data_IF_315675984048
#
_entry.id   IF_315675984048
#
_cell.length_a   1.000
_cell.length_b   1.000
_cell.length_c   1.000
_cell.angle_alpha   90.00
_cell.angle_beta   90.00
_cell.angle_gamma   90.00
#
_symmetry.space_group_name_H-M   'P 1'
#
loop_
_entity.id
_entity.type
_entity.pdbx_description
1 polymer ?
#
# COMPACT_ATOMS: atom_id res chain seq x y z
N UNK A 1 -31.99 6.72 -19.42
CA UNK A 1 -31.64 6.81 -17.87
C UNK A 1 -30.27 6.90 -17.09
N UNK A 2 -29.82 7.38 -16.54
CA UNK A 2 -28.30 7.68 -16.20
C UNK A 2 -28.66 7.00 -14.79
N UNK A 3 -27.93 5.52 -14.80
CA UNK A 3 -28.03 4.48 -13.72
C UNK A 3 -26.80 5.24 -12.76
N UNK A 4 -27.14 6.29 -11.44
CA UNK A 4 -26.17 5.94 -10.80
C UNK A 4 -25.40 4.83 -9.84
N UNK A 5 -24.57 4.70 -9.61
CA UNK A 5 -24.25 3.44 -8.26
C UNK A 5 -23.09 4.62 -7.40
N UNK A 6 -23.46 4.30 -6.23
CA UNK A 6 -23.21 4.99 -4.79
C UNK A 6 -22.91 3.75 -3.98
N UNK A 7 -21.70 3.81 -3.30
CA UNK A 7 -21.42 3.35 -1.87
C UNK A 7 -20.75 4.35 -0.64
N UNK A 8 -21.16 3.58 0.55
CA UNK A 8 -20.79 4.22 1.81
C UNK A 8 -19.71 3.26 2.29
N UNK A 9 -18.40 3.55 2.73
CA UNK A 9 -17.91 2.78 3.11
C UNK A 9 -17.13 3.30 4.96
N UNK A 10 -17.33 2.86 5.53
CA UNK A 10 -17.02 3.57 6.91
C UNK A 10 -15.25 3.13 7.22
N UNK A 11 -14.10 3.58 7.85
CA UNK A 11 -13.08 3.42 7.92
C UNK A 11 -12.75 4.01 9.35
N UNK A 12 -12.25 3.13 10.17
CA UNK A 12 -11.48 3.64 11.27
C UNK A 12 -9.56 3.44 10.76
N UNK A 13 -9.37 5.28 10.63
CA UNK A 13 -7.85 5.25 10.19
C UNK A 13 -7.66 6.41 11.65
N UNK A 14 -6.84 5.58 12.82
CA UNK A 14 -6.71 6.05 13.55
C UNK A 14 -6.32 7.51 13.46
N UNK A 15 -6.62 8.48 14.58
CA UNK A 15 -7.76 7.98 15.51
C UNK A 15 -9.19 8.47 15.39
N UNK A 16 -9.40 8.29 14.19
CA UNK A 16 -10.90 8.95 13.53
C UNK A 16 -11.60 7.75 12.82
N UNK A 17 -12.73 7.78 13.14
CA UNK A 17 -14.00 7.06 12.04
C UNK A 17 -13.68 7.98 11.21
N UNK A 18 -13.84 7.59 9.73
CA UNK A 18 -13.98 8.25 8.16
C UNK A 18 -14.99 7.31 7.26
N UNK A 19 -16.20 8.46 7.20
CA UNK A 19 -17.08 7.87 6.02
C UNK A 19 -16.57 8.54 4.76
N UNK A 20 -16.37 7.25 4.00
CA UNK A 20 -16.01 7.30 2.36
C UNK A 20 -17.60 7.16 1.50
N UNK A 21 -17.64 8.07 0.81
CA UNK A 21 -18.82 8.44 -0.07
C UNK A 21 -18.01 8.41 -1.37
N UNK A 22 -18.75 6.97 -1.89
CA UNK A 22 -18.11 6.71 -3.61
C UNK A 22 -19.35 7.10 -4.19
N UNK A 23 -19.51 7.48 -5.40
CA UNK A 23 -20.55 8.01 -6.74
C UNK A 23 -19.82 7.74 -7.82
N UNK A 24 -20.73 6.49 -8.74
CA UNK A 24 -19.94 7.11 -10.11
C UNK A 24 -21.33 6.84 -11.18
N UNK A 25 -20.96 7.45 -12.25
CA UNK A 25 -22.07 7.56 -13.09
C UNK A 25 -21.29 7.49 -14.39
N UNK A 26 -21.88 7.45 -15.58
CA UNK A 26 -21.60 7.02 -16.77
C UNK A 26 -19.97 6.99 -16.91
N UNK A 27 -19.10 7.93 -17.06
CA UNK A 27 -17.61 7.88 -17.20
C UNK A 27 -16.58 8.67 -15.97
N UNK A 28 -18.01 9.32 -15.09
CA UNK A 28 -17.30 10.33 -13.44
C UNK A 28 -17.40 9.45 -12.10
N UNK A 29 -15.96 9.53 -11.78
CA UNK A 29 -15.99 9.06 -10.38
C UNK A 29 -15.87 10.20 -9.46
N UNK A 30 -16.82 10.36 -8.78
CA UNK A 30 -16.46 11.17 -7.41
C UNK A 30 -16.87 10.55 -5.96
N UNK A 31 -15.71 11.23 -5.13
CA UNK A 31 -15.27 10.64 -4.06
C UNK A 31 -15.52 11.76 -2.73
N UNK A 32 -16.01 11.55 -1.95
CA UNK A 32 -15.81 12.46 -0.82
C UNK A 32 -15.97 11.76 0.92
N UNK A 33 -15.06 12.64 1.78
CA UNK A 33 -14.71 11.79 2.56
C UNK A 33 -15.24 13.22 3.77
N UNK A 34 -15.91 12.44 5.53
CA UNK A 34 -16.35 13.14 6.26
C UNK A 34 -15.77 12.20 7.20
N UNK A 35 -15.07 13.24 8.32
CA UNK A 35 -14.89 12.70 9.53
C UNK A 35 -16.07 12.51 10.52
N UNK A 36 -15.93 11.49 11.12
CA UNK A 36 -17.55 10.90 11.95
C UNK A 36 -16.95 11.05 13.53
N UNK A 37 -15.69 10.87 14.55
CA UNK A 37 -15.05 11.23 15.07
C UNK A 37 -14.25 10.07 15.48
N UNK A 38 -14.03 10.08 17.20
CA UNK A 38 -12.94 8.88 17.56
C UNK A 38 -13.74 7.99 18.53
N UNK A 39 -15.25 7.77 18.37
CA UNK A 39 -16.52 6.62 18.59
C UNK A 39 -16.44 6.32 17.57
N UNK A 40 -17.34 4.87 17.57
CA UNK A 40 -17.77 3.78 16.36
C UNK A 40 -18.91 4.54 16.33
N UNK A 41 -19.13 5.09 14.70
CA UNK A 41 -20.38 5.71 14.79
C UNK A 41 -21.68 4.87 14.61
N UNK A 42 -23.02 5.07 15.73
CA UNK A 42 -23.83 4.54 15.34
C UNK A 42 -24.85 4.31 13.97
N UNK A 43 -25.78 3.33 13.61
CA UNK A 43 -26.52 3.36 12.60
C UNK A 43 -27.37 4.30 12.20
N UNK A 44 -27.75 5.07 13.91
CA UNK A 44 -28.83 6.15 13.61
C UNK A 44 -28.47 7.21 13.12
N UNK A 45 -26.78 7.53 13.66
CA UNK A 45 -25.78 8.54 13.14
C UNK A 45 -25.84 8.51 11.49
N UNK A 46 -24.91 7.19 11.26
CA UNK A 46 -24.76 6.82 9.58
C UNK A 46 -26.05 7.06 8.65
N UNK A 47 -27.31 6.59 9.22
CA UNK A 47 -28.87 6.81 8.67
C UNK A 47 -28.73 8.37 7.86
N UNK A 48 -28.58 9.36 9.25
CA UNK A 48 -28.74 10.77 9.57
C UNK A 48 -28.13 11.16 8.41
N UNK A 49 -26.34 10.66 8.31
CA UNK A 49 -25.84 11.64 7.52
C UNK A 49 -25.88 11.31 5.94
N UNK A 50 -26.36 10.33 5.38
CA UNK A 50 -26.88 9.51 4.41
C UNK A 50 -28.01 10.40 3.97
N UNK A 51 -28.82 10.52 4.76
CA UNK A 51 -30.49 11.44 4.33
C UNK A 51 -30.25 12.65 4.13
N UNK A 52 -30.01 13.29 5.16
CA UNK A 52 -29.69 14.99 5.88
C UNK A 52 -28.28 15.56 5.08
N UNK A 53 -27.27 14.57 5.21
CA UNK A 53 -26.27 15.69 5.00
C UNK A 53 -25.09 15.68 3.65
N UNK A 54 -25.92 14.47 2.54
CA UNK A 54 -25.32 14.18 1.54
C UNK A 54 -24.80 15.33 0.70
N UNK A 55 -25.63 16.28 0.70
CA UNK A 55 -25.41 17.52 0.31
C UNK A 55 -24.11 18.52 0.59
N UNK A 56 -24.07 18.53 1.89
CA UNK A 56 -22.64 19.09 2.16
C UNK A 56 -21.55 18.37 2.02
N UNK A 57 -21.43 17.05 1.69
CA UNK A 57 -20.41 16.10 1.30
C UNK A 57 -19.49 16.89 0.33
N UNK A 58 -18.21 17.65 0.80
CA UNK A 58 -17.58 18.01 -0.82
C UNK A 58 -16.84 16.60 -1.44
N UNK A 59 -17.53 16.57 -2.73
CA UNK A 59 -17.04 15.40 -3.74
C UNK A 59 -16.11 16.03 -4.32
N UNK A 60 -15.58 15.53 -4.68
CA UNK A 60 -13.52 15.69 -5.33
C UNK A 60 -13.59 14.59 -6.95
N UNK A 61 -14.38 15.13 -7.70
CA UNK A 61 -14.46 14.81 -9.05
C UNK A 61 -12.96 14.45 -9.76
N UNK A 62 -12.52 13.04 -9.89
CA UNK A 62 -12.25 12.48 -10.95
C UNK A 62 -12.57 12.33 -12.04
N UNK A 63 -12.01 12.84 -13.19
CA UNK A 63 -11.76 12.45 -14.55
C UNK A 63 -11.32 11.47 -14.66
N UNK A 64 -11.81 9.77 -14.88
CA UNK A 64 -10.90 8.80 -15.30
C UNK A 64 -10.78 9.09 -16.66
N UNK A 65 -9.19 9.52 -16.97
CA UNK A 65 -8.64 9.65 -17.69
C UNK A 65 -7.85 7.10 -17.47
N UNK A 66 -8.17 6.68 -18.58
CA UNK A 66 -7.64 5.56 -18.21
C UNK A 66 -7.91 4.22 -16.87
N UNK A 67 -8.55 4.13 -16.60
CA UNK A 67 -8.71 3.13 -15.13
C UNK A 67 -9.79 2.49 -15.35
N UNK A 68 -10.54 1.70 -15.88
CA UNK A 68 -11.98 1.09 -15.83
C UNK A 68 -11.10 -0.25 -15.13
N UNK A 69 -10.75 -0.01 -13.94
CA UNK A 69 -10.88 -0.97 -13.15
C UNK A 69 -11.60 -1.75 -13.48
N UNK A 70 -12.30 -2.81 -14.01
CA UNK A 70 -13.40 -4.01 -14.15
C UNK A 70 -13.19 -3.89 -12.40
N UNK A 71 -14.27 -4.01 -11.79
CA UNK A 71 -14.15 -4.56 -10.14
C UNK A 71 -14.20 -6.12 -10.54
N UNK A 72 -13.09 -6.58 -10.22
CA UNK A 72 -13.22 -8.25 -10.28
C UNK A 72 -14.10 -8.40 -9.21
N UNK A 73 -15.15 -9.26 -9.48
CA UNK A 73 -15.68 -9.69 -8.43
C UNK A 73 -15.37 -10.54 -7.62
N UNK A 74 -14.79 -10.31 -6.38
CA UNK A 74 -14.07 -10.68 -4.94
C UNK A 74 -15.10 -11.27 -4.33
N UNK A 75 -15.26 -12.75 -4.29
CA UNK A 75 -15.68 -13.64 -3.19
C UNK A 75 -15.96 -13.02 -2.21
N UNK A 76 -17.41 -13.11 -1.05
CA UNK A 76 -16.88 -12.35 -0.15
C UNK A 76 -16.21 -13.07 0.93
N UNK A 77 -16.05 -14.43 1.08
CA UNK A 77 -15.08 -15.02 1.92
C UNK A 77 -13.81 -14.59 1.51
N UNK A 78 -13.25 -14.10 0.23
CA UNK A 78 -12.13 -13.42 0.20
C UNK A 78 -11.81 -12.34 0.59
N UNK A 79 -12.93 -11.25 0.69
CA UNK A 79 -13.11 -9.71 1.41
C UNK A 79 -13.05 -10.03 2.71
N UNK A 80 -13.81 -10.89 3.34
CA UNK A 80 -13.98 -11.13 4.49
C UNK A 80 -12.14 -11.39 5.34
N UNK A 81 -11.74 -12.45 4.29
CA UNK A 81 -10.68 -12.73 4.55
C UNK A 81 -9.27 -11.72 4.53
N UNK A 82 -9.44 -10.64 3.54
CA UNK A 82 -8.76 -9.68 3.60
C UNK A 82 -8.93 -8.67 4.24
N UNK A 83 -10.41 -8.28 5.18
CA UNK A 83 -10.68 -7.55 6.02
C UNK A 83 -9.87 -8.48 7.32
N UNK A 84 -9.87 -9.48 7.43
CA UNK A 84 -9.52 -10.29 8.75
C UNK A 84 -7.96 -10.25 8.98
N UNK A 85 -7.21 -10.16 7.53
CA UNK A 85 -5.78 -9.87 7.46
C UNK A 85 -5.56 -8.84 8.07
N UNK A 86 -6.02 -7.57 7.68
CA UNK A 86 -5.80 -5.96 7.99
C UNK A 86 -5.95 -5.90 9.09
N UNK A 87 -7.05 -6.57 10.12
CA UNK A 87 -7.31 -6.14 11.23
C UNK A 87 -6.21 -7.05 12.15
N UNK A 88 -6.37 -8.17 12.00
CA UNK A 88 -5.31 -9.03 12.56
C UNK A 88 -3.46 -8.44 12.90
N UNK A 89 -3.34 -7.44 12.86
CA UNK A 89 -2.01 -6.62 13.11
C UNK A 89 -2.68 -6.46 14.38
N UNK A 90 -2.52 -7.72 15.42
CA UNK A 90 -2.59 -7.35 16.91
C UNK A 90 -1.22 -6.61 17.10
N UNK A 91 -1.89 -5.56 18.42
CA UNK A 91 -1.08 -4.23 18.62
C UNK A 91 0.64 -4.33 19.07
N UNK A 92 1.31 -5.02 17.77
CA UNK A 92 2.88 -4.13 17.90
C UNK A 92 2.66 -2.85 18.21
N UNK A 93 3.51 -2.18 19.24
CA UNK A 93 3.71 -0.85 19.37
C UNK A 93 4.20 -0.57 18.34
N UNK A 94 4.33 0.95 17.77
CA UNK A 94 4.74 1.75 16.33
C UNK A 94 5.94 1.23 16.53
N UNK A 95 6.81 1.13 17.89
CA UNK A 95 8.26 0.64 17.77
C UNK A 95 8.68 -0.39 17.44
N UNK A 96 7.86 -2.19 17.39
CA UNK A 96 8.14 -2.82 16.71
C UNK A 96 7.70 -3.33 15.31
N UNK A 97 7.26 -2.92 15.28
CA UNK A 97 7.13 -2.18 13.11
C UNK A 97 8.16 -1.76 13.08
N UNK A 98 8.80 -0.24 13.37
CA UNK A 98 9.56 0.37 13.70
C UNK A 98 11.22 -0.63 13.14
N UNK A 99 11.23 -1.34 13.91
CA UNK A 99 12.40 -2.94 14.86
C UNK A 99 12.45 -3.46 13.27
N UNK A 100 11.05 -4.20 13.26
CA UNK A 100 11.30 -5.10 12.04
C UNK A 100 11.73 -4.58 10.49
N UNK A 101 10.96 -3.19 10.03
CA UNK A 101 11.28 -2.40 8.72
C UNK A 101 13.12 -2.09 9.00
N UNK A 102 13.34 -2.14 10.08
CA UNK A 102 15.07 -1.72 10.45
C UNK A 102 15.84 -2.75 10.40
N UNK A 103 15.66 -4.02 10.88
CA UNK A 103 16.23 -5.27 10.16
C UNK A 103 16.18 -5.64 9.24
N UNK A 104 14.99 -5.40 8.29
CA UNK A 104 14.60 -5.92 6.94
C UNK A 104 15.63 -5.06 5.81
N UNK A 105 15.82 -3.81 6.39
CA UNK A 105 16.59 -2.54 5.41
C UNK A 105 18.00 -2.81 5.58
N UNK A 106 18.31 -3.28 7.27
CA UNK A 106 19.52 -4.18 7.37
C UNK A 106 19.99 -5.61 6.66
N UNK A 107 19.46 -6.31 6.51
CA UNK A 107 19.38 -7.36 5.76
C UNK A 107 19.29 -7.48 4.50
N UNK A 108 19.44 -6.33 3.67
CA UNK A 108 19.05 -6.18 2.09
C UNK A 108 21.01 -5.26 2.31
N UNK A 109 20.46 -4.29 2.72
CA UNK A 109 22.44 -3.56 2.75
C UNK A 109 23.11 -4.43 3.02
N UNK A 110 23.59 -5.47 4.20
CA UNK A 110 24.44 -6.50 4.35
C UNK A 110 24.84 -7.85 3.13
N UNK A 111 23.09 -8.43 2.46
CA UNK A 111 23.49 -8.82 1.34
C UNK A 111 24.03 -8.01 -0.06
N UNK A 112 23.39 -6.67 -0.10
CA UNK A 112 24.31 -5.87 -1.08
C UNK A 112 26.20 -5.46 -1.18
N UNK A 113 26.04 -5.12 0.18
CA UNK A 113 27.73 -5.31 0.36
C UNK A 113 28.58 -6.47 0.65
N UNK A 114 28.04 -7.49 1.27
CA UNK A 114 28.63 -9.16 0.39
C UNK A 114 28.87 -9.27 -0.35
N UNK A 115 27.93 -8.64 -1.58
CA UNK A 115 27.86 -9.01 -2.72
C UNK A 115 28.98 -8.30 -3.44
N UNK A 116 29.09 -6.96 -3.30
CA UNK A 116 29.82 -6.10 -4.20
C UNK A 116 31.46 -6.24 -3.47
N UNK A 117 31.74 -6.44 -2.54
CA UNK A 117 32.94 -7.35 -1.88
C UNK A 117 33.77 -8.95 -1.92
N UNK A 118 32.23 -9.60 -2.66
CA UNK A 118 32.77 -10.52 -3.76
C UNK A 118 33.04 -10.68 -5.07
N UNK A 119 32.60 -9.84 -5.74
CA UNK A 119 33.02 -9.34 -6.96
C UNK A 119 33.99 -8.47 -6.66
N UNK A 120 34.52 -7.58 -5.87
CA UNK A 120 35.89 -7.15 -6.30
C UNK A 120 36.72 -7.97 -6.14
N UNK A 121 36.63 -8.76 -4.98
CA UNK A 121 37.49 -9.44 -4.91
C UNK A 121 37.58 -10.85 -6.07
N UNK A 122 36.79 -11.74 -6.80
CA UNK A 122 36.59 -11.81 -8.00
C UNK A 122 37.43 -11.05 -9.28
N UNK A 123 37.50 -9.58 -8.72
CA UNK A 123 38.07 -9.25 -10.07
C UNK A 123 39.63 -9.06 -9.38
N UNK A 124 39.95 -8.73 -8.26
CA UNK A 124 41.24 -8.73 -7.57
C UNK A 124 41.68 -10.08 -8.13
N UNK A 125 41.09 -11.14 -7.99
CA UNK A 125 42.15 -12.59 -8.21
C UNK A 125 42.24 -12.53 -9.85
N UNK A 126 41.50 -12.22 -10.23
CA UNK A 126 41.48 -12.46 -11.36
C UNK A 126 42.47 -11.60 -12.11
N UNK A 127 42.85 -10.69 -11.87
CA UNK A 127 43.59 -9.57 -12.25
C UNK A 127 44.99 -10.11 -12.08
N UNK A 128 45.24 -10.47 -10.75
CA UNK A 128 46.69 -11.34 -10.49
C UNK A 128 46.63 -12.39 -11.24
N UNK A 129 45.80 -13.57 -11.28
CA UNK A 129 46.08 -14.45 -12.50
C UNK A 129 46.71 -14.01 -13.70
N UNK A 130 46.28 -12.86 -14.04
CA UNK A 130 46.54 -12.55 -15.98
C UNK A 130 48.28 -11.70 -15.59
N UNK A 131 48.23 -11.46 -14.57
CA UNK A 131 49.90 -10.63 -14.19
C UNK A 131 50.86 -11.76 -14.16
N UNK A 132 50.61 -13.18 -13.39
CA UNK A 132 51.28 -14.05 -13.25
C UNK A 132 51.35 -14.77 -14.82
N UNK A 133 50.57 -14.69 -15.27
CA UNK A 133 50.29 -15.43 -16.56
C UNK A 133 51.26 -14.70 -17.36
N UNK A 134 51.32 -13.37 -17.57
CA UNK A 134 51.96 -12.52 -18.15
C UNK A 134 53.76 -12.61 -17.77
N UNK A 135 53.54 -12.97 -16.58
CA UNK A 135 54.78 -12.62 -15.99
C UNK A 135 55.83 -14.19 -16.23
N UNK A 136 55.11 -14.73 -16.35
CA UNK A 136 55.67 -16.49 -17.00
C UNK A 136 55.75 -16.60 -18.14
N UNK A 137 55.27 -15.85 -19.14
CA UNK A 137 55.30 -15.43 -20.64
C UNK A 137 56.59 -14.83 -21.01
N UNK A 138 56.80 -13.94 -19.89
CA UNK A 138 57.98 -12.95 -20.07
C UNK A 138 59.42 -13.47 -20.07
N UNK A 139 59.71 -14.78 -19.50
CA UNK A 139 61.18 -15.53 -19.60
C UNK A 139 61.90 -15.05 -18.65
N UNK A 140 62.80 -15.84 -17.94
CA UNK A 140 64.10 -15.51 -17.79
C UNK A 140 65.08 -16.04 -18.39
#
# INVERSE_FOLDING_TARGET
>A
MLTIKSSLTIIFDPPFYKAIFERRYASVYEVGQVTLGTSEPKLTYIYTLVTNHWSRVAFFRQNDSDTLVLEKRISPKRLQRLARKSVKKGVGTKAQLALQKQIEIRKIKEKQIKQANREEKEVITFEMRQAKKKQKHKGH
#
